data_IF_248164078483
#
_entry.id   IF_248164078483
#
_cell.length_a   1.000
_cell.length_b   1.000
_cell.length_c   1.000
_cell.angle_alpha   90.00
_cell.angle_beta   90.00
_cell.angle_gamma   90.00
#
_symmetry.space_group_name_H-M   'P 1'
#
loop_
_entity.id
_entity.type
_entity.pdbx_description
1 polymer ?
#
# COMPACT_ATOMS: atom_id res chain seq x y z
N UNK A 1 7.23 11.49 -24.72
CA UNK A 1 7.01 11.09 -23.52
C UNK A 1 6.04 10.24 -24.05
N UNK A 2 6.46 9.03 -23.28
CA UNK A 2 5.30 8.06 -23.37
C UNK A 2 3.92 7.96 -23.40
N UNK A 3 2.84 7.37 -23.81
CA UNK A 3 1.80 8.01 -23.57
C UNK A 3 0.85 6.13 -24.03
N UNK A 4 0.18 5.98 -22.87
CA UNK A 4 -0.30 4.36 -22.95
C UNK A 4 -1.67 4.68 -22.58
N UNK A 5 -2.61 3.97 -23.34
CA UNK A 5 -4.19 3.80 -23.39
C UNK A 5 -4.82 2.58 -23.34
N UNK A 6 -5.64 2.34 -22.54
CA UNK A 6 -6.03 1.14 -21.81
C UNK A 6 -7.26 1.24 -22.39
N UNK A 7 -8.23 0.12 -22.51
CA UNK A 7 -9.47 0.14 -22.71
C UNK A 7 -10.23 -1.07 -21.80
N UNK A 8 -11.19 -0.73 -21.80
CA UNK A 8 -12.22 -1.81 -20.71
C UNK A 8 -11.95 -2.25 -19.45
N UNK A 9 -10.96 -1.08 -18.55
CA UNK A 9 -10.34 -1.44 -17.41
C UNK A 9 -10.81 -0.76 -16.44
N UNK A 10 -11.06 -1.18 -15.08
CA UNK A 10 -12.30 0.23 -14.39
C UNK A 10 -10.93 -0.48 -12.69
N UNK A 11 -11.48 0.08 -12.00
CA UNK A 11 -11.06 0.07 -10.42
C UNK A 11 -12.38 -0.73 -10.02
N UNK A 12 -12.78 -1.84 -9.28
CA UNK A 12 -13.43 -2.79 -8.52
C UNK A 12 -14.03 -2.19 -6.98
N UNK A 13 -12.59 -2.03 -6.41
CA UNK A 13 -12.56 -1.37 -5.23
C UNK A 13 -11.21 -1.27 -4.55
N UNK A 14 -11.53 0.36 -3.70
CA UNK A 14 -10.10 0.31 -2.77
C UNK A 14 -10.10 0.11 -1.39
N UNK A 15 -9.40 -0.73 -0.64
CA UNK A 15 -9.24 -1.01 0.67
C UNK A 15 -8.05 -0.10 1.29
N UNK A 16 -8.18 0.16 2.63
CA UNK A 16 -6.84 0.33 3.71
C UNK A 16 -6.29 -0.09 4.79
N UNK A 17 -5.28 -0.65 4.80
CA UNK A 17 -4.96 -1.33 6.18
C UNK A 17 -3.98 0.30 7.07
N UNK A 18 -4.90 0.51 8.34
CA UNK A 18 -3.45 1.55 9.06
C UNK A 18 -3.21 1.50 10.50
N UNK A 19 -2.31 1.40 11.08
CA UNK A 19 -1.99 1.40 12.55
C UNK A 19 -3.56 1.54 13.25
N UNK A 20 -2.80 1.46 14.49
CA UNK A 20 -4.12 1.61 15.37
C UNK A 20 -3.76 3.20 16.36
N UNK A 21 -1.81 3.03 16.64
CA UNK A 21 -1.47 3.92 17.22
C UNK A 21 -1.93 5.73 17.14
N UNK A 22 -1.68 6.50 17.46
CA UNK A 22 -1.76 7.92 16.55
C UNK A 22 -1.20 8.96 16.81
N UNK A 23 -0.32 9.61 16.76
CA UNK A 23 0.60 10.47 17.15
C UNK A 23 0.23 12.01 16.40
N UNK A 24 0.12 12.74 17.56
CA UNK A 24 -0.08 14.50 16.63
C UNK A 24 0.94 15.35 16.87
N UNK A 25 0.94 15.93 15.54
CA UNK A 25 1.66 16.64 15.13
C UNK A 25 2.14 17.63 15.99
N UNK A 26 1.33 18.02 16.34
CA UNK A 26 1.04 19.38 17.69
C UNK A 26 1.93 18.96 19.04
N UNK A 27 2.17 17.82 18.76
CA UNK A 27 2.78 17.11 20.29
C UNK A 27 4.23 16.25 19.91
N UNK A 28 4.44 16.37 18.23
CA UNK A 28 5.73 16.22 18.35
C UNK A 28 6.94 16.66 19.19
N UNK A 29 7.66 15.94 19.14
CA UNK A 29 9.01 16.23 20.12
C UNK A 29 10.15 17.00 19.49
N UNK A 30 10.14 17.17 18.04
CA UNK A 30 11.07 17.57 17.37
C UNK A 30 11.28 19.09 16.79
N UNK A 31 9.69 19.52 17.07
CA UNK A 31 9.16 20.97 16.29
C UNK A 31 9.42 22.26 17.60
N UNK A 32 10.48 22.60 16.71
CA UNK A 32 10.43 24.22 17.86
C UNK A 32 9.23 24.91 17.61
N UNK A 33 8.96 25.91 18.71
CA UNK A 33 7.94 26.73 19.18
C UNK A 33 7.39 27.28 18.01
N UNK A 34 6.21 26.89 17.18
CA UNK A 34 5.33 27.44 16.39
C UNK A 34 5.31 27.01 14.96
N UNK A 35 6.56 25.75 15.19
CA UNK A 35 6.54 24.91 13.62
C UNK A 35 5.77 24.12 13.62
N UNK A 36 4.91 23.24 14.93
CA UNK A 36 3.98 22.26 14.46
C UNK A 36 2.54 23.36 13.89
N UNK A 37 2.36 24.67 14.26
CA UNK A 37 1.47 25.16 13.77
C UNK A 37 1.29 25.25 12.49
N UNK A 38 3.03 25.61 12.04
CA UNK A 38 3.25 25.88 10.15
C UNK A 38 3.39 24.97 9.51
N UNK A 39 3.93 23.57 10.33
CA UNK A 39 3.95 22.45 9.12
C UNK A 39 2.18 22.21 9.26
N UNK A 40 1.09 22.08 10.19
CA UNK A 40 0.00 21.60 10.22
C UNK A 40 -1.40 22.65 9.04
N UNK A 41 -0.35 23.98 9.66
CA UNK A 41 -1.34 24.87 8.05
C UNK A 41 -1.11 24.86 6.81
N UNK A 42 0.59 24.52 6.48
CA UNK A 42 0.82 24.13 5.12
C UNK A 42 0.41 22.96 4.23
N UNK A 43 0.70 21.73 5.67
CA UNK A 43 0.27 20.05 4.96
C UNK A 43 -1.37 19.81 5.16
N UNK A 44 -2.16 20.61 6.61
CA UNK A 44 -3.16 19.55 6.60
C UNK A 44 -3.10 18.72 7.52
N UNK A 45 -1.73 18.36 7.75
CA UNK A 45 -1.52 16.88 8.62
C UNK A 45 -1.77 17.43 9.99
N UNK A 46 -2.73 16.85 10.66
CA UNK A 46 -3.01 17.29 12.55
C UNK A 46 -2.50 15.54 12.89
N UNK A 47 -2.91 14.47 12.52
CA UNK A 47 -2.00 13.17 13.10
C UNK A 47 -1.75 12.21 12.47
N UNK A 48 -0.78 11.73 12.75
CA UNK A 48 -0.25 10.44 12.02
C UNK A 48 -0.17 9.02 12.41
N UNK A 49 -0.62 7.99 11.68
CA UNK A 49 -0.67 6.97 11.92
C UNK A 49 0.96 6.08 12.45
N UNK A 50 1.23 5.08 13.27
CA UNK A 50 2.09 4.84 13.29
C UNK A 50 2.44 3.26 13.71
N UNK A 51 3.04 2.27 13.05
CA UNK A 51 3.28 1.55 13.32
C UNK A 51 3.62 0.79 14.54
N UNK A 52 3.06 -0.19 15.15
CA UNK A 52 4.13 -0.71 15.97
C UNK A 52 5.54 -1.40 16.06
N UNK A 53 6.34 -1.65 16.28
CA UNK A 53 7.42 -2.56 16.21
C UNK A 53 7.34 -3.64 16.04
N UNK A 54 8.17 -4.16 14.79
CA UNK A 54 7.92 -5.21 14.07
C UNK A 54 6.64 -5.47 12.92
N UNK A 55 6.08 -4.69 12.71
CA UNK A 55 4.84 -4.62 11.58
C UNK A 55 5.21 -4.20 10.33
N UNK A 56 5.29 -4.80 9.34
CA UNK A 56 5.92 -4.46 8.00
C UNK A 56 4.78 -3.32 7.36
N UNK A 57 5.47 -2.99 6.03
CA UNK A 57 4.55 -2.62 5.20
C UNK A 57 3.32 -3.60 4.59
N UNK A 58 4.10 -4.60 4.35
CA UNK A 58 3.25 -6.06 4.14
C UNK A 58 2.00 -6.56 4.86
N UNK A 59 2.22 -6.13 6.07
CA UNK A 59 0.69 -6.51 7.55
C UNK A 59 -0.13 -5.49 6.86
N UNK A 60 0.22 -4.11 6.62
CA UNK A 60 -1.00 -3.84 6.30
C UNK A 60 -1.70 -3.54 5.42
N UNK A 61 -1.39 -4.05 4.04
CA UNK A 61 -1.26 -4.46 2.40
C UNK A 61 -2.19 -5.95 2.78
N UNK A 62 -1.78 -6.40 3.59
CA UNK A 62 -2.26 -7.95 3.62
C UNK A 62 -4.24 -7.80 4.66
N UNK A 63 -3.80 -6.87 5.31
CA UNK A 63 -5.29 -6.82 6.25
C UNK A 63 -6.00 -5.96 4.92
N UNK A 64 -5.85 -5.38 4.45
CA UNK A 64 -6.29 -4.49 3.43
C UNK A 64 -6.51 -5.33 2.02
N UNK A 65 -5.74 -6.04 1.60
CA UNK A 65 -6.61 -7.00 0.91
C UNK A 65 -7.58 -8.27 1.03
N UNK A 66 -7.07 -8.63 2.44
CA UNK A 66 -8.02 -9.60 2.44
C UNK A 66 -9.52 -9.05 2.96
N UNK A 67 -9.47 -8.28 3.25
CA UNK A 67 -10.96 -6.83 3.74
C UNK A 67 -11.17 -6.49 2.14
N UNK A 68 -10.46 -6.50 1.41
CA UNK A 68 -10.99 -5.88 0.02
C UNK A 68 -11.67 -7.26 -0.46
N UNK A 69 -11.22 -8.39 -0.68
CA UNK A 69 -11.37 -9.79 -1.57
C UNK A 69 -12.54 -9.80 -0.64
N UNK A 70 -12.92 -10.23 0.64
CA UNK A 70 -14.01 -10.28 1.18
C UNK A 70 -14.94 -9.37 1.03
N UNK A 71 -15.07 -8.01 1.09
CA UNK A 71 -16.02 -6.99 0.39
C UNK A 71 -16.59 -6.88 -0.30
N UNK A 72 -15.75 -7.32 -1.36
CA UNK A 72 -16.28 -7.90 -3.16
C UNK A 72 -16.78 -9.30 -3.38
N UNK A 73 -16.33 -10.30 -2.32
CA UNK A 73 -16.76 -11.50 -2.80
C UNK A 73 -15.88 -12.12 -4.06
N UNK A 74 -14.92 -11.97 -4.09
CA UNK A 74 -13.85 -12.28 -5.00
C UNK A 74 -13.58 -13.63 -4.69
N UNK A 75 -13.71 -14.39 -5.63
CA UNK A 75 -12.79 -16.15 -5.58
C UNK A 75 -11.26 -15.44 -5.92
N UNK A 76 -10.29 -16.30 -4.72
CA UNK A 76 -8.92 -15.93 -4.69
C UNK A 76 -8.49 -16.84 -6.09
N UNK A 77 -8.73 -17.84 -6.54
CA UNK A 77 -8.53 -18.52 -7.19
C UNK A 77 -8.36 -17.69 -8.95
N UNK A 78 -9.54 -16.76 -8.69
CA UNK A 78 -9.77 -15.95 -10.11
C UNK A 78 -8.34 -14.90 -10.08
N UNK A 79 -7.78 -14.24 -9.40
CA UNK A 79 -6.84 -13.50 -8.59
C UNK A 79 -5.78 -13.89 -9.75
N UNK A 80 -5.24 -13.33 -11.01
CA UNK A 80 -4.24 -13.59 -12.00
C UNK A 80 -3.13 -12.69 -11.22
N UNK A 81 -2.69 -11.42 -10.68
CA UNK A 81 -1.70 -10.81 -10.84
C UNK A 81 -1.59 -10.13 -9.16
N UNK A 82 -0.75 -9.63 -8.71
CA UNK A 82 -0.68 -9.44 -7.21
C UNK A 82 0.96 -8.49 -7.52
N UNK A 83 0.34 -7.04 -7.95
CA UNK A 83 1.43 -6.23 -7.58
C UNK A 83 1.73 -5.57 -5.88
N UNK A 84 3.06 -5.65 -5.89
CA UNK A 84 3.51 -4.72 -4.61
C UNK A 84 3.87 -3.90 -4.70
N UNK A 85 3.88 -2.22 -4.43
CA UNK A 85 4.39 -1.46 -4.83
C UNK A 85 4.84 -0.61 -3.59
N UNK A 86 5.78 -0.40 -3.34
CA UNK A 86 6.47 0.20 -1.86
C UNK A 86 8.14 0.52 -2.18
N UNK A 87 8.46 1.24 -1.94
CA UNK A 87 9.97 1.88 -1.18
C UNK A 87 10.30 1.17 -0.16
N UNK A 88 9.77 0.51 1.05
CA UNK A 88 9.78 0.10 1.86
C UNK A 88 9.71 -2.32 1.69
N UNK A 89 10.22 -2.88 0.90
CA UNK A 89 10.03 -3.89 0.97
C UNK A 89 10.49 -4.77 2.07
N UNK A 90 9.83 -5.93 2.19
CA UNK A 90 10.35 -6.37 3.57
C UNK A 90 11.47 -6.83 4.07
N UNK A 91 11.78 -7.83 2.38
CA UNK A 91 13.26 -8.21 2.10
C UNK A 91 13.49 -7.79 0.65
N UNK A 92 15.01 -7.85 0.44
CA UNK A 92 15.52 -7.52 -0.85
C UNK A 92 15.01 -9.41 -1.53
N UNK A 93 15.17 -10.38 -1.03
CA UNK A 93 14.58 -11.11 -1.58
C UNK A 93 14.19 -12.27 -0.34
N UNK A 94 13.22 -12.91 -0.80
CA UNK A 94 11.95 -13.19 -2.10
C UNK A 94 11.19 -11.90 -2.21
N UNK A 95 10.76 -11.60 -3.35
CA UNK A 95 9.90 -10.70 -3.56
C UNK A 95 8.91 -10.72 -2.16
N UNK A 96 8.15 -9.17 -2.09
CA UNK A 96 7.13 -8.99 -1.11
C UNK A 96 5.76 -9.54 -1.53
N UNK A 97 5.58 -9.24 -2.92
CA UNK A 97 4.54 -9.68 -3.01
C UNK A 97 4.68 -11.57 -3.13
N UNK A 98 5.78 -11.73 -3.14
CA UNK A 98 5.69 -13.48 -3.45
C UNK A 98 5.41 -13.66 -1.94
N UNK A 99 5.25 -13.65 -0.47
CA UNK A 99 4.91 -13.60 0.66
C UNK A 99 3.52 -13.36 0.61
N UNK A 100 3.18 -12.41 0.12
CA UNK A 100 2.03 -11.54 0.63
C UNK A 100 1.14 -12.65 -0.72
N UNK A 101 1.08 -13.22 -1.51
CA UNK A 101 0.59 -13.94 -2.48
C UNK A 101 0.73 -15.81 -1.68
N UNK A 102 1.38 -16.28 -1.34
CA UNK A 102 1.32 -17.13 0.00
C UNK A 102 0.11 -16.86 1.19
N UNK A 103 0.28 -16.05 1.76
CA UNK A 103 -0.34 -15.20 2.96
C UNK A 103 -1.79 -15.09 2.43
N UNK A 104 -1.86 -14.96 1.69
CA UNK A 104 -3.36 -14.31 0.94
C UNK A 104 -4.43 -15.59 0.08
N UNK A 105 -3.40 -16.70 0.30
CA UNK A 105 -3.67 -17.89 -0.47
C UNK A 105 -4.15 -17.94 -1.68
N UNK A 106 -3.09 -16.85 -2.63
CA UNK A 106 -3.69 -16.84 -3.81
C UNK A 106 -2.81 -18.13 -4.65
N UNK A 107 -3.42 -18.32 -5.93
CA UNK A 107 -2.61 -19.36 -6.55
C UNK A 107 -1.60 -19.21 -7.10
N UNK A 108 -0.85 -20.43 -7.66
CA UNK A 108 0.46 -20.25 -7.85
C UNK A 108 0.89 -19.78 -8.80
N UNK A 109 -0.32 -19.77 -10.01
CA UNK A 109 -0.68 -18.59 -11.03
C UNK A 109 -0.76 -17.39 -11.09
N UNK A 110 -1.32 -17.00 -10.21
CA UNK A 110 -0.80 -15.59 -9.80
C UNK A 110 0.48 -14.95 -10.17
N UNK A 111 0.31 -13.94 -10.59
CA UNK A 111 1.69 -13.25 -11.31
C UNK A 111 1.29 -12.31 -10.10
N UNK A 112 3.01 -12.00 -9.62
CA UNK A 112 3.48 -11.70 -8.36
C UNK A 112 5.08 -10.38 -8.49
N UNK A 113 5.03 -9.68 -8.11
CA UNK A 113 5.82 -8.80 -8.42
C UNK A 113 5.74 -7.82 -7.58
N UNK A 114 7.54 -6.95 -6.85
CA UNK A 114 7.37 -5.78 -6.47
C UNK A 114 7.69 -4.58 -7.58
N UNK A 115 7.54 -3.79 -7.24
CA UNK A 115 7.54 -2.14 -8.22
C UNK A 115 8.40 -1.53 -7.26
N UNK A 116 9.68 -1.38 -6.75
CA UNK A 116 10.42 -0.21 -6.02
C UNK A 116 10.54 1.08 -6.56
N UNK A 117 8.72 2.08 -6.60
CA UNK A 117 8.60 3.05 -6.87
C UNK A 117 7.83 4.06 -5.40
N UNK A 118 8.47 5.14 -5.59
CA UNK A 118 7.90 6.25 -4.66
C UNK A 118 6.23 6.47 -5.24
N UNK A 119 6.21 7.88 -5.09
CA UNK A 119 4.48 8.63 -5.65
C UNK A 119 3.81 7.96 -6.64
N UNK A 120 4.53 8.18 -7.95
CA UNK A 120 4.23 7.53 -9.16
C UNK A 120 3.98 5.93 -9.22
N UNK A 121 4.67 5.48 -8.40
CA UNK A 121 4.47 3.74 -8.44
C UNK A 121 3.04 3.54 -8.65
N UNK A 122 1.99 4.45 -8.26
CA UNK A 122 1.10 4.18 -8.08
C UNK A 122 0.35 3.86 -9.95
N UNK A 123 0.84 4.92 -10.44
CA UNK A 123 0.62 5.02 -12.05
C UNK A 123 1.12 3.97 -12.95
N UNK A 124 2.35 3.61 -12.55
CA UNK A 124 3.26 2.56 -12.96
C UNK A 124 2.26 1.35 -12.85
N UNK A 125 2.32 1.13 -11.60
CA UNK A 125 1.50 -0.39 -11.21
C UNK A 125 0.07 -0.19 -11.45
N UNK A 126 -0.35 0.45 -12.06
CA UNK A 126 -1.65 -0.03 -12.81
C UNK A 126 -1.26 0.01 -14.22
N UNK A 127 -0.29 0.42 -14.98
CA UNK A 127 0.16 0.47 -16.58
C UNK A 127 0.49 -1.37 -16.28
N UNK A 128 1.28 -1.79 -15.51
CA UNK A 128 2.06 -3.26 -15.19
C UNK A 128 0.35 -4.26 -15.33
N UNK A 129 -0.50 -3.83 -14.64
CA UNK A 129 -1.39 -4.67 -14.42
C UNK A 129 -2.70 -4.77 -15.66
N UNK A 130 -2.49 -4.05 -16.37
CA UNK A 130 -3.58 -3.27 -17.83
C UNK A 130 -3.12 -3.63 -18.53
#
# INVERSE_FOLDING_TARGET
MAFLEFKNVRISGISAGVPKHIEYNKDYPYFEAGEAEKYIASTSIRERRIADPGVCSSDLCYSAAERLIEDLGWDKSEIECLLFVSQTADYILPATACILQERLGLPESCYAMDISLGCSGWVYGLSVIT
#
